data_IF_916605554685
#
_entry.id   IF_916605554685
#
_cell.length_a   1.000
_cell.length_b   1.000
_cell.length_c   1.000
_cell.angle_alpha   90.00
_cell.angle_beta   90.00
_cell.angle_gamma   90.00
#
_symmetry.space_group_name_H-M   'P 1'
#
loop_
_entity.id
_entity.type
_entity.pdbx_description
1 polymer ?
#
# COMPACT_ATOMS: atom_id res chain seq x y z
N UNK A 1 -0.50 -13.94 20.68
CA UNK A 1 -1.47 -13.89 19.54
C UNK A 1 -1.65 -12.81 18.89
N UNK A 2 -0.46 -12.73 17.73
CA UNK A 2 -1.04 -11.75 16.68
C UNK A 2 -1.52 -10.83 16.11
N UNK A 3 -2.25 -9.78 15.51
CA UNK A 3 -3.28 -8.92 15.13
C UNK A 3 -3.43 -9.55 14.08
N UNK A 4 -2.88 -10.61 13.16
CA UNK A 4 -3.59 -11.33 11.96
C UNK A 4 -3.22 -13.07 12.05
N UNK A 5 -2.88 -13.01 13.41
CA UNK A 5 -3.21 -14.86 13.57
C UNK A 5 -4.01 -15.42 12.84
N UNK A 6 -3.35 -16.63 12.29
CA UNK A 6 -4.30 -17.14 11.15
C UNK A 6 -5.29 -16.41 9.84
N UNK A 7 -5.04 -14.93 9.76
CA UNK A 7 -5.30 -14.82 8.78
C UNK A 7 -4.30 -14.70 7.27
N UNK A 8 -4.90 -14.91 5.97
CA UNK A 8 -4.15 -14.79 4.94
C UNK A 8 -4.52 -13.16 4.32
N UNK A 9 -2.96 -13.00 4.17
CA UNK A 9 -2.91 -11.77 3.59
C UNK A 9 -2.39 -11.13 2.80
N UNK A 10 -2.63 -10.44 1.50
CA UNK A 10 -2.18 -9.94 0.16
C UNK A 10 -1.52 -8.54 0.22
N UNK A 11 -0.45 -8.79 -0.29
CA UNK A 11 0.30 -7.31 -0.22
C UNK A 11 1.27 -7.11 -1.53
N UNK A 12 0.47 -5.93 -2.31
CA UNK A 12 0.93 -5.54 -3.59
C UNK A 12 2.07 -4.26 -3.01
N UNK A 13 3.34 -4.81 -4.18
CA UNK A 13 4.71 -4.10 -4.02
C UNK A 13 5.37 -4.52 -2.82
N UNK A 14 5.44 -5.97 -2.37
CA UNK A 14 6.26 -6.29 -1.55
C UNK A 14 7.47 -6.50 -1.49
N UNK A 15 8.17 -6.39 -2.31
CA UNK A 15 9.61 -6.74 -2.39
C UNK A 15 10.48 -5.25 -1.83
N UNK A 16 9.81 -4.19 -1.59
CA UNK A 16 10.98 -3.50 -1.17
C UNK A 16 10.02 -1.94 -0.09
N UNK A 17 10.66 -0.94 0.51
CA UNK A 17 9.90 0.05 1.34
C UNK A 17 9.04 -0.48 2.00
N UNK A 18 7.90 0.00 1.97
CA UNK A 18 6.42 0.15 2.93
C UNK A 18 5.55 -1.42 2.78
N UNK A 19 5.92 -2.08 1.57
CA UNK A 19 5.33 -3.20 1.08
C UNK A 19 5.72 -4.42 1.98
N UNK A 20 7.47 -3.83 1.49
CA UNK A 20 8.28 -5.01 2.23
C UNK A 20 8.27 -4.93 3.67
N UNK A 21 8.42 -4.32 4.44
CA UNK A 21 8.10 -4.32 5.82
C UNK A 21 6.71 -4.61 6.07
N UNK A 22 5.70 -4.35 5.45
CA UNK A 22 4.65 -4.94 5.35
C UNK A 22 3.83 -6.63 5.61
N UNK A 23 5.10 -6.97 4.34
CA UNK A 23 5.38 -8.51 4.36
C UNK A 23 5.82 -9.21 5.34
N UNK A 24 6.68 -8.11 6.21
CA UNK A 24 7.56 -9.15 7.09
C UNK A 24 6.48 -8.49 8.72
N UNK A 25 6.52 -7.74 8.92
CA UNK A 25 4.99 -7.34 10.17
C UNK A 25 4.27 -8.22 9.99
N UNK A 26 3.30 -8.31 9.20
CA UNK A 26 2.24 -9.32 8.98
C UNK A 26 2.64 -10.54 9.27
N UNK A 27 3.53 -11.40 8.88
CA UNK A 27 4.37 -12.62 9.01
C UNK A 27 4.56 -13.01 10.47
N UNK A 28 4.74 -11.80 11.25
CA UNK A 28 5.37 -11.81 12.23
C UNK A 28 3.98 -11.91 13.49
N UNK A 29 2.84 -10.97 12.75
CA UNK A 29 1.68 -10.95 13.55
C UNK A 29 0.57 -12.22 13.23
N UNK A 30 0.98 -13.30 12.57
CA UNK A 30 0.82 -14.39 12.58
C UNK A 30 -0.21 -15.20 11.06
N UNK A 31 0.19 -13.91 10.60
CA UNK A 31 -0.94 -13.97 9.17
C UNK A 31 0.22 -15.17 8.06
N UNK A 32 -0.32 -15.87 7.11
CA UNK A 32 0.14 -16.11 5.70
C UNK A 32 0.09 -15.24 4.72
N UNK A 33 1.25 -14.66 4.40
CA UNK A 33 1.44 -13.68 3.68
C UNK A 33 1.74 -14.00 2.23
N UNK A 34 0.87 -13.68 1.23
CA UNK A 34 1.33 -13.82 -0.57
C UNK A 34 1.46 -12.04 -0.41
N UNK A 35 2.46 -11.90 -1.85
CA UNK A 35 2.94 -10.69 -1.64
C UNK A 35 3.55 -10.56 -3.45
N UNK A 36 3.31 -9.15 -4.21
CA UNK A 36 3.86 -9.59 -5.50
C UNK A 36 4.80 -8.44 -5.66
N UNK A 37 5.41 -8.45 -6.15
CA UNK A 37 6.59 -7.60 -7.06
C UNK A 37 7.20 -7.67 -8.71
N UNK A 38 7.62 -6.89 -9.59
CA UNK A 38 8.40 -7.10 -10.88
C UNK A 38 9.86 -8.23 -10.22
N UNK A 39 10.57 -8.14 -9.74
CA UNK A 39 12.35 -8.18 -9.19
C UNK A 39 11.72 -9.71 -8.40
N UNK A 40 12.26 -10.90 -9.34
CA UNK A 40 11.80 -12.12 -8.49
C UNK A 40 12.84 -12.52 -7.33
N UNK A 41 14.29 -11.93 -7.80
CA UNK A 41 14.86 -12.30 -6.65
C UNK A 41 15.13 -11.31 -5.19
N UNK A 42 14.66 -10.46 -5.39
CA UNK A 42 14.15 -10.00 -4.16
C UNK A 42 12.60 -10.01 -3.92
N UNK A 43 12.01 -10.78 -4.56
CA UNK A 43 10.82 -11.55 -3.99
C UNK A 43 11.28 -13.08 -2.94
N UNK A 44 12.03 -13.81 -3.91
CA UNK A 44 12.84 -14.93 -3.41
C UNK A 44 13.31 -14.27 -1.78
N UNK A 45 14.05 -13.25 -1.74
CA UNK A 45 15.00 -13.19 -0.88
C UNK A 45 13.80 -12.44 0.97
N UNK A 46 12.76 -11.46 0.32
CA UNK A 46 11.72 -11.71 1.11
C UNK A 46 10.66 -12.71 1.63
N UNK A 47 10.47 -13.57 0.94
CA UNK A 47 9.72 -15.01 1.32
C UNK A 47 11.06 -15.91 2.00
N UNK A 48 12.11 -15.84 2.25
CA UNK A 48 13.34 -16.90 2.39
C UNK A 48 13.12 -15.97 4.42
N UNK A 49 13.31 -14.50 4.21
CA UNK A 49 13.45 -13.96 6.01
C UNK A 49 11.97 -14.59 6.30
N UNK A 50 11.38 -14.31 5.73
CA UNK A 50 9.62 -14.84 6.58
C UNK A 50 9.77 -16.29 6.82
N UNK A 51 10.19 -17.23 5.91
CA UNK A 51 10.11 -18.95 6.05
C UNK A 51 11.18 -19.16 7.07
N UNK A 52 12.34 -18.29 7.37
CA UNK A 52 13.29 -18.52 8.13
C UNK A 52 13.04 -17.71 9.67
N UNK A 53 12.42 -17.08 9.67
CA UNK A 53 11.51 -16.43 10.84
C UNK A 53 10.11 -17.72 11.40
N UNK A 54 10.20 -18.51 10.61
CA UNK A 54 8.77 -19.59 10.87
C UNK A 54 7.58 -19.44 10.39
N UNK A 55 7.37 -18.38 9.54
CA UNK A 55 5.99 -17.68 8.91
C UNK A 55 6.19 -18.02 7.42
N UNK A 56 5.15 -18.22 6.73
CA UNK A 56 4.59 -19.09 5.92
C UNK A 56 4.54 -17.22 4.84
N UNK A 57 5.14 -17.39 3.77
CA UNK A 57 5.30 -16.80 2.76
C UNK A 57 5.01 -17.22 1.32
N UNK A 58 4.46 -16.39 0.48
CA UNK A 58 4.12 -16.57 -1.38
C UNK A 58 4.57 -15.45 -2.02
N UNK A 59 5.98 -15.44 -2.92
CA UNK A 59 6.15 -14.89 -3.79
C UNK A 59 5.11 -15.05 -4.98
N UNK A 60 4.65 -14.05 -5.43
CA UNK A 60 4.23 -13.85 -7.02
C UNK A 60 4.78 -13.16 -7.74
N UNK A 61 5.31 -13.48 -9.03
CA UNK A 61 5.95 -12.39 -9.83
C UNK A 61 4.79 -11.67 -10.57
N UNK A 62 4.47 -10.52 -10.58
CA UNK A 62 3.71 -9.47 -10.99
C UNK A 62 3.76 -8.34 -10.80
N UNK A 63 3.20 -7.37 -12.25
CA UNK A 63 3.53 -5.71 -12.25
C UNK A 63 2.02 -5.48 -12.05
N UNK A 64 1.89 -4.34 -10.47
CA UNK A 64 0.97 -3.70 -10.76
C UNK A 64 0.00 -2.85 -11.65
N UNK A 65 0.47 -2.23 -12.46
CA UNK A 65 0.56 -1.55 -13.49
C UNK A 65 -0.28 -2.59 -15.07
N UNK A 66 -0.14 -3.94 -14.42
CA UNK A 66 -0.93 -4.69 -15.82
C UNK A 66 -2.11 -5.40 -14.72
N UNK A 67 -3.04 -4.51 -14.91
CA UNK A 67 -4.11 -4.72 -14.01
C UNK A 67 -5.05 -6.50 -14.47
N UNK A 68 -4.75 -6.60 -15.36
CA UNK A 68 -5.51 -7.74 -15.81
C UNK A 68 -5.12 -9.24 -15.30
N UNK A 69 -3.78 -9.08 -14.47
CA UNK A 69 -3.16 -9.89 -14.03
C UNK A 69 -3.80 -10.05 -12.50
N UNK A 70 -4.76 -8.93 -11.76
CA UNK A 70 -5.23 -8.90 -10.47
C UNK A 70 -6.05 -10.32 -10.06
N UNK A 71 -6.91 -10.41 -11.00
CA UNK A 71 -7.71 -11.99 -10.54
C UNK A 71 -7.14 -13.40 -10.83
N UNK A 72 -5.83 -13.04 -11.65
CA UNK A 72 -5.13 -14.45 -11.11
C UNK A 72 -4.02 -14.29 -9.95
N UNK A 73 -3.50 -13.11 -9.90
CA UNK A 73 -2.93 -12.79 -8.04
C UNK A 73 -3.77 -13.71 -7.08
N UNK A 74 -4.86 -13.53 -6.91
CA UNK A 74 -5.94 -13.20 -6.02
C UNK A 74 -6.11 -15.24 -6.18
N UNK A 75 -6.47 -15.37 -7.33
CA UNK A 75 -6.96 -17.01 -7.73
C UNK A 75 -5.33 -17.54 -6.87
N UNK A 76 -4.26 -17.27 -7.37
CA UNK A 76 -3.04 -18.00 -6.48
C UNK A 76 -2.85 -17.70 -5.25
N UNK A 77 -3.55 -16.97 -4.55
CA UNK A 77 -3.12 -16.52 -3.03
C UNK A 77 -4.30 -17.83 -2.85
N UNK A 78 -5.27 -17.99 -3.27
CA UNK A 78 -6.60 -18.80 -2.82
C UNK A 78 -6.17 -20.61 -3.11
N UNK A 79 -5.72 -20.60 -3.80
CA UNK A 79 -5.20 -22.10 -4.33
C UNK A 79 -3.89 -22.40 -3.51
N UNK A 80 -3.27 -21.39 -2.87
CA UNK A 80 -2.28 -22.22 -1.80
C UNK A 80 -2.83 -21.81 -0.32
N UNK A 81 -3.07 -20.79 -0.62
CA UNK A 81 -3.77 -20.36 1.14
C UNK A 81 -5.13 -20.55 1.43
N UNK A 82 -6.10 -21.12 0.65
CA UNK A 82 -7.20 -21.10 0.97
C UNK A 82 -8.43 -20.54 0.90
N UNK A 83 -7.54 -19.40 0.92
CA UNK A 83 -8.66 -17.78 1.67
C UNK A 83 -8.25 -16.29 1.40
N UNK A 84 -8.54 -15.65 1.11
CA UNK A 84 -8.21 -14.33 1.64
C UNK A 84 -9.08 -13.49 2.48
N UNK A 85 -7.88 -13.11 3.63
CA UNK A 85 -9.05 -11.89 4.68
C UNK A 85 -9.07 -10.92 4.72
N UNK A 86 -7.05 -10.20 4.30
CA UNK A 86 -6.94 -9.09 4.22
C UNK A 86 -6.12 -8.66 3.12
N UNK A 87 -5.73 -7.42 2.45
CA UNK A 87 -5.33 -7.01 1.46
C UNK A 87 -4.88 -5.61 1.84
N UNK A 88 -3.64 -5.31 1.05
CA UNK A 88 -2.71 -4.07 1.33
C UNK A 88 -1.83 -3.89 -0.54
N UNK A 89 -2.86 -2.96 -0.61
CA UNK A 89 -3.02 -2.33 -1.89
C UNK A 89 -1.74 -1.25 -1.97
N UNK A 90 -0.58 -1.72 -1.81
CA UNK A 90 0.69 -0.76 -1.63
C UNK A 90 1.16 -0.31 -2.74
N UNK A 91 1.57 -1.21 -4.36
CA UNK A 91 2.18 -1.22 -5.10
C UNK A 91 2.11 0.40 -5.78
N UNK A 92 2.66 1.42 -6.36
CA UNK A 92 2.70 2.30 -7.09
C UNK A 92 3.73 3.08 -6.96
N UNK A 93 4.06 4.25 -7.91
CA UNK A 93 4.74 5.05 -8.35
C UNK A 93 5.04 6.49 -8.47
N UNK A 94 6.20 6.90 -8.46
CA UNK A 94 5.15 8.35 -8.15
C UNK A 94 6.88 9.24 -9.60
N UNK A 95 6.23 10.19 -9.81
CA UNK A 95 7.06 11.05 -10.80
C UNK A 95 6.34 12.38 -10.80
N UNK A 96 8.02 13.41 -11.29
CA UNK A 96 7.84 14.85 -10.71
C UNK A 96 7.63 15.53 -12.25
N UNK A 97 6.72 16.36 -12.59
CA UNK A 97 7.30 17.32 -13.80
C UNK A 97 6.01 18.27 -13.80
N UNK A 98 6.88 19.79 -14.88
CA UNK A 98 5.86 20.59 -14.49
C UNK A 98 3.98 20.52 -14.96
N UNK A 99 3.14 20.80 -14.42
CA UNK A 99 1.92 20.20 -15.32
C UNK A 99 1.93 20.55 -16.52
N UNK A 100 2.43 21.76 -17.19
CA UNK A 100 2.13 22.53 -18.70
C UNK A 100 3.13 21.80 -19.63
N UNK A 101 4.14 20.88 -18.99
CA UNK A 101 4.77 19.88 -20.06
C UNK A 101 4.61 18.62 -19.56
N UNK A 102 3.31 17.79 -19.17
CA UNK A 102 3.10 16.50 -18.76
C UNK A 102 2.72 15.81 -20.37
N UNK A 103 2.92 14.50 -20.40
CA UNK A 103 2.54 14.29 -21.58
C UNK A 103 1.61 13.20 -21.54
N UNK A 104 0.63 12.78 -22.59
CA UNK A 104 -0.45 11.47 -21.89
C UNK A 104 0.33 10.17 -21.43
N UNK A 105 1.32 10.19 -21.60
CA UNK A 105 2.16 8.27 -21.67
C UNK A 105 2.14 9.10 -20.20
N UNK A 106 3.09 10.08 -19.09
CA UNK A 106 3.61 10.34 -18.52
C UNK A 106 2.14 10.45 -17.49
N UNK A 107 1.41 10.62 -17.65
CA UNK A 107 -0.25 10.69 -16.90
C UNK A 107 -0.79 9.50 -16.79
N UNK A 108 -0.68 8.62 -17.74
CA UNK A 108 -0.94 7.26 -17.89
C UNK A 108 -0.12 6.09 -17.11
N UNK A 109 0.94 6.33 -17.18
CA UNK A 109 1.96 5.50 -16.42
C UNK A 109 1.51 5.69 -14.77
N UNK A 110 0.61 6.98 -14.32
CA UNK A 110 0.47 7.32 -13.23
C UNK A 110 -0.88 6.71 -12.65
N UNK A 111 -1.36 7.18 -14.00
CA UNK A 111 -2.86 6.42 -13.58
C UNK A 111 -3.36 4.99 -13.62
N UNK A 112 -2.35 4.48 -14.55
CA UNK A 112 -2.83 3.04 -14.83
C UNK A 112 -1.89 2.29 -13.45
N UNK A 113 -0.59 2.89 -13.07
CA UNK A 113 0.14 2.03 -11.91
C UNK A 113 -0.53 2.59 -10.72
N UNK A 114 -1.04 4.03 -10.45
CA UNK A 114 -1.17 4.12 -9.03
C UNK A 114 -3.19 4.16 -8.78
N UNK A 115 -3.52 3.87 -10.19
CA UNK A 115 -5.35 4.56 -9.13
C UNK A 115 -5.93 3.35 -10.31
N UNK A 116 -5.61 2.48 -11.88
CA UNK A 116 -6.48 1.57 -12.16
C UNK A 116 -6.09 0.35 -11.58
N UNK A 117 -4.64 0.00 -11.74
CA UNK A 117 -4.22 -1.11 -10.94
C UNK A 117 -4.90 -1.33 -9.52
N UNK A 118 -4.95 0.16 -8.81
CA UNK A 118 -5.86 -0.46 -7.15
C UNK A 118 -7.10 -0.71 -7.65
N UNK A 119 -7.48 0.01 -8.50
CA UNK A 119 -9.07 -0.47 -8.44
C UNK A 119 -9.31 -2.23 -8.96
N UNK A 120 -8.44 -2.59 -10.00
CA UNK A 120 -8.80 -3.98 -10.40
C UNK A 120 -8.09 -5.10 -9.68
N UNK A 121 -7.25 -4.50 -8.39
CA UNK A 121 -6.93 -5.41 -7.60
C UNK A 121 -8.07 -5.57 -6.10
N UNK A 122 -8.64 -4.20 -5.69
CA UNK A 122 -9.42 -4.16 -5.40
C UNK A 122 -10.50 -4.85 -5.56
N UNK A 123 -11.07 -4.94 -6.80
CA UNK A 123 -12.42 -5.95 -7.19
C UNK A 123 -12.01 -7.12 -7.15
N UNK A 124 -11.26 -7.71 -7.69
CA UNK A 124 -10.94 -8.87 -7.68
C UNK A 124 -10.61 -9.64 -5.94
N UNK A 125 -10.03 -8.72 -5.05
CA UNK A 125 -9.89 -8.98 -3.66
C UNK A 125 -11.47 -8.91 -2.85
N UNK A 126 -12.01 -7.69 -3.53
CA UNK A 126 -13.34 -8.10 -2.89
C UNK A 126 -14.29 -8.99 -3.58
N UNK A 127 -14.42 -9.34 -4.89
CA UNK A 127 -15.05 -10.29 -4.92
C UNK A 127 -14.45 -11.54 -4.70
N UNK A 128 -13.30 -11.80 -4.11
CA UNK A 128 -13.06 -13.20 -3.23
C UNK A 128 -13.70 -13.22 -2.21
N UNK A 129 -13.63 -12.29 -1.10
CA UNK A 129 -13.96 -12.14 0.00
C UNK A 129 -15.51 -12.46 0.08
N UNK A 130 -16.32 -12.06 -0.68
CA UNK A 130 -17.89 -12.02 -0.75
C UNK A 130 -17.88 -13.04 -1.24
N UNK A 131 -16.84 -14.03 -2.09
CA UNK A 131 -17.52 -15.33 -2.42
C UNK A 131 -17.26 -16.38 -1.12
N UNK A 132 -16.33 -15.95 -0.42
CA UNK A 132 -15.94 -17.03 0.43
C UNK A 132 -16.70 -16.50 1.83
N UNK A 133 -17.17 -15.38 2.00
CA UNK A 133 -18.40 -15.02 3.24
C UNK A 133 -17.21 -14.50 4.73
N UNK A 134 -18.02 -14.04 5.73
CA UNK A 134 -17.18 -13.66 6.57
C UNK A 134 -16.53 -12.65 6.89
N UNK A 135 -16.27 -11.63 5.54
CA UNK A 135 -16.23 -10.12 5.80
C UNK A 135 -14.54 -9.90 5.33
N UNK A 136 -13.99 -9.36 5.19
CA UNK A 136 -12.45 -9.02 5.29
C UNK A 136 -11.75 -7.51 5.36
N UNK A 137 -10.91 -7.40 5.25
CA UNK A 137 -10.45 -5.77 4.98
C UNK A 137 -9.25 -5.42 4.56
N UNK A 138 -9.78 -4.20 3.04
CA UNK A 138 -8.68 -3.60 2.51
C UNK A 138 -8.44 -2.78 2.85
N UNK A 139 -6.72 -2.47 2.89
CA UNK A 139 -5.80 -0.78 3.05
C UNK A 139 -5.51 -0.52 1.74
N UNK A 140 -5.09 0.51 1.64
CA UNK A 140 -4.81 1.17 0.22
C UNK A 140 -3.57 2.07 0.51
N UNK A 141 -2.47 1.89 -0.21
CA UNK A 141 -1.57 3.43 -0.10
C UNK A 141 -1.47 4.60 -0.48
N UNK A 142 -2.51 5.40 0.22
CA UNK A 142 -2.61 6.90 -0.95
C UNK A 142 -1.23 7.35 -0.85
N UNK A 143 -1.36 8.73 -0.15
CA UNK A 143 -0.33 9.55 0.19
C UNK A 143 -1.12 10.64 0.73
N UNK A 144 -0.30 11.64 1.50
CA UNK A 144 -0.85 13.25 2.07
C UNK A 144 -1.25 13.62 1.09
N UNK A 145 -0.67 13.90 -0.50
CA UNK A 145 -0.73 14.09 -1.33
C UNK A 145 -2.16 13.96 -2.72
N UNK A 146 -3.05 13.28 -1.59
CA UNK A 146 -4.28 13.17 -1.95
C UNK A 146 -5.14 14.85 -1.66
N UNK A 147 -4.51 15.20 -0.95
CA UNK A 147 -5.10 16.20 -0.16
C UNK A 147 -4.40 17.72 -0.46
N UNK A 148 -3.46 17.30 -0.05
CA UNK A 148 -2.34 18.33 0.01
C UNK A 148 -1.71 18.68 -2.15
N UNK A 149 -1.31 19.79 -2.58
CA UNK A 149 -0.52 20.00 -3.39
C UNK A 149 1.10 20.99 -2.82
N UNK A 150 1.86 20.40 -4.38
CA UNK A 150 3.03 20.83 -4.31
C UNK A 150 3.08 20.78 -5.86
N UNK A 151 4.84 21.57 -6.02
CA UNK A 151 4.98 21.89 -7.38
C UNK A 151 5.22 20.42 -8.31
N UNK A 152 5.02 20.25 -9.47
CA UNK A 152 5.50 18.80 -10.05
C UNK A 152 4.61 17.83 -10.11
N UNK A 153 3.83 17.39 -8.92
CA UNK A 153 3.45 16.38 -8.55
C UNK A 153 1.14 16.33 -8.50
N UNK A 154 1.37 17.11 -9.98
CA UNK A 154 -0.61 17.27 -10.15
C UNK A 154 -0.62 15.84 -10.48
N UNK A 155 -0.32 15.34 -11.77
CA UNK A 155 -1.22 14.12 -11.97
C UNK A 155 -0.62 12.79 -11.00
N UNK A 156 0.25 12.83 -10.00
CA UNK A 156 0.11 12.45 -8.84
C UNK A 156 -0.73 12.63 -8.03
N UNK A 157 -0.96 13.62 -7.73
CA UNK A 157 -2.07 13.88 -6.62
C UNK A 157 -3.52 13.38 -7.10
N UNK A 158 -3.62 13.64 -8.38
CA UNK A 158 -5.13 13.19 -9.30
C UNK A 158 -5.26 11.94 -8.84
N UNK A 159 -4.27 10.76 -9.43
CA UNK A 159 -4.21 9.49 -9.46
C UNK A 159 -4.82 9.14 -7.64
N UNK A 160 -3.81 9.82 -6.76
CA UNK A 160 -4.02 9.40 -4.73
C UNK A 160 -5.17 10.28 -4.46
N UNK A 161 -5.79 11.25 -5.07
CA UNK A 161 -7.37 11.73 -4.95
C UNK A 161 -7.91 10.42 -5.64
N UNK A 162 -8.08 10.23 -6.58
CA UNK A 162 -8.65 8.89 -7.59
C UNK A 162 -8.93 7.87 -6.41
N UNK A 163 -7.45 7.71 -6.15
CA UNK A 163 -7.80 6.23 -4.94
C UNK A 163 -8.43 6.69 -3.57
N UNK A 164 -8.31 7.62 -2.62
CA UNK A 164 -8.72 8.53 -1.58
C UNK A 164 -10.61 8.18 -1.76
N UNK A 165 -11.09 8.73 -3.06
CA UNK A 165 -12.15 8.67 -3.46
C UNK A 165 -12.89 7.09 -3.72
N UNK A 166 -11.86 6.36 -4.38
CA UNK A 166 -12.47 5.00 -4.81
C UNK A 166 -12.49 4.17 -3.28
N UNK A 167 -11.61 4.39 -2.33
CA UNK A 167 -11.78 3.85 -1.11
C UNK A 167 -13.22 4.10 -0.61
N UNK A 168 -13.12 5.01 -0.65
CA UNK A 168 -15.11 5.41 0.11
C UNK A 168 -16.07 5.30 -0.50
N UNK A 169 -15.89 5.12 -1.89
CA UNK A 169 -17.02 4.35 -2.59
C UNK A 169 -16.95 3.19 -2.45
N UNK A 170 -16.07 2.38 -2.11
CA UNK A 170 -16.31 0.83 -1.72
C UNK A 170 -16.30 0.58 -0.64
N UNK A 171 -15.93 1.50 0.43
CA UNK A 171 -16.69 1.65 1.92
C UNK A 171 -17.82 1.08 1.80
N UNK A 172 -18.53 2.01 1.51
CA UNK A 172 -19.86 2.09 1.28
C UNK A 172 -20.58 0.87 0.66
N UNK A 173 -20.60 0.33 -0.35
CA UNK A 173 -21.07 -0.61 -1.62
C UNK A 173 -20.69 -2.05 -0.84
N UNK A 174 -19.43 -2.31 -0.22
CA UNK A 174 -18.75 -3.42 0.46
C UNK A 174 -19.34 -3.35 2.11
N UNK A 175 -19.57 -2.89 2.63
CA UNK A 175 -19.84 -2.85 3.84
C UNK A 175 -21.11 -3.59 4.22
N UNK A 176 -22.18 -3.82 3.33
CA UNK A 176 -23.18 -4.73 4.04
C UNK A 176 -22.55 -6.24 3.55
N UNK A 177 -21.13 -6.59 3.26
CA UNK A 177 -20.60 -7.65 3.14
C UNK A 177 -19.46 -7.85 4.11
N UNK A 178 -19.73 -6.80 5.08
CA UNK A 178 -18.37 -6.63 6.32
C UNK A 178 -17.08 -6.71 5.67
N UNK A 179 -17.37 -6.11 4.69
CA UNK A 179 -15.63 -5.89 3.98
C UNK A 179 -15.57 -4.12 4.51
N UNK A 180 -14.17 -3.84 5.14
CA UNK A 180 -14.10 -3.12 5.09
C UNK A 180 -13.02 -2.24 3.76
N UNK A 181 -12.90 -0.82 3.67
CA UNK A 181 -12.37 -0.49 3.05
C UNK A 181 -11.44 1.02 3.63
N UNK A 182 -10.23 0.99 3.77
CA UNK A 182 -9.59 2.17 3.96
C UNK A 182 -8.44 2.48 3.37
N UNK A 183 -7.62 4.12 3.33
CA UNK A 183 -6.36 4.29 3.14
C UNK A 183 -5.34 5.34 4.21
N UNK A 184 -4.34 4.73 3.87
CA UNK A 184 -2.99 4.88 4.73
C UNK A 184 -2.47 5.71 3.66
N UNK A 185 -2.38 7.17 4.05
CA UNK A 185 -1.58 8.46 3.58
C UNK A 185 -0.32 8.69 3.99
N UNK A 186 0.98 8.07 3.96
CA UNK A 186 1.91 8.74 4.16
C UNK A 186 1.95 10.01 3.45
N UNK A 187 3.06 10.31 4.31
CA UNK A 187 4.66 11.57 3.61
C UNK A 187 5.52 10.92 2.92
N UNK A 188 6.85 11.57 3.02
CA UNK A 188 8.02 11.05 2.75
C UNK A 188 8.03 10.16 3.42
N UNK A 189 8.65 9.06 3.10
CA UNK A 189 8.83 7.55 3.93
C UNK A 189 10.52 7.08 3.26
N UNK A 190 11.28 6.93 4.35
CA UNK A 190 12.48 6.36 3.99
C UNK A 190 12.18 5.20 2.90
N UNK A 191 12.73 5.23 1.93
CA UNK A 191 12.22 3.90 0.32
C UNK A 191 13.10 4.39 -0.55
N UNK A 192 13.21 3.28 -1.55
CA UNK A 192 14.09 3.46 -3.11
C UNK A 192 13.18 4.21 -3.60
N UNK A 193 11.81 4.36 -3.31
CA UNK A 193 10.74 5.39 -3.87
C UNK A 193 11.36 6.59 -3.71
N UNK A 194 11.92 7.44 -2.52
CA UNK A 194 11.91 8.88 -2.14
C UNK A 194 13.67 8.91 -1.89
N UNK A 195 14.44 7.85 -2.17
CA UNK A 195 15.76 7.97 -1.81
C UNK A 195 16.75 9.12 -2.68
N UNK A 196 16.36 9.48 -3.90
CA UNK A 196 17.08 10.14 -5.40
C UNK A 196 16.43 11.49 -4.35
N UNK A 197 15.50 12.02 -3.55
CA UNK A 197 15.24 13.35 -3.08
C UNK A 197 16.07 13.12 -1.39
N UNK A 198 16.13 12.52 -1.07
CA UNK A 198 16.94 12.53 0.45
C UNK A 198 18.54 12.97 0.16
N UNK A 199 18.79 13.96 0.52
CA UNK A 199 20.25 14.25 0.80
C UNK A 199 20.88 14.38 2.18
N UNK A 200 21.55 14.53 2.57
CA UNK A 200 22.83 14.35 4.22
C UNK A 200 23.29 15.58 4.18
N UNK A 201 22.83 16.65 5.25
CA UNK A 201 23.52 18.08 5.87
C UNK A 201 25.34 17.85 6.44
N UNK A 202 25.44 18.88 6.07
CA UNK A 202 27.23 18.19 7.15
C UNK A 202 26.74 18.15 8.51
N UNK A 203 25.61 18.27 9.08
CA UNK A 203 25.71 17.87 10.54
C UNK A 203 25.40 16.28 10.63
N UNK A 204 25.10 15.89 9.14
CA UNK A 204 24.58 14.35 9.40
C UNK A 204 23.29 14.45 9.61
N UNK A 205 22.22 15.09 9.68
CA UNK A 205 20.99 15.35 9.45
C UNK A 205 20.61 14.93 7.80
N UNK A 206 19.36 13.94 7.92
CA UNK A 206 18.68 13.73 6.28
C UNK A 206 17.62 14.90 6.37
N UNK A 207 17.41 14.96 4.71
CA UNK A 207 17.07 16.53 4.43
C UNK A 207 16.04 15.62 3.38
N UNK A 208 15.02 16.09 3.07
CA UNK A 208 14.33 15.95 1.77
C UNK A 208 13.24 17.34 1.32
N UNK A 209 13.42 17.49 0.13
CA UNK A 209 12.33 19.36 0.23
C UNK A 209 10.97 18.91 0.66
N UNK A 210 10.34 17.70 0.55
CA UNK A 210 8.76 17.81 1.00
C UNK A 210 8.99 17.31 2.68
N UNK A 211 10.21 17.21 2.92
CA UNK A 211 10.20 16.91 4.37
C UNK A 211 10.40 18.12 5.38
N UNK A 212 11.15 19.53 4.75
CA UNK A 212 10.93 20.20 5.57
C UNK A 212 9.61 21.20 6.35
N UNK A 213 8.38 20.90 6.27
CA UNK A 213 6.61 20.95 6.64
C UNK A 213 6.29 19.83 7.43
N UNK A 214 7.53 18.83 8.12
CA UNK A 214 6.83 18.15 8.44
C UNK A 214 7.06 18.38 10.08
N UNK A 215 5.95 18.19 11.26
CA UNK A 215 6.55 19.00 12.15
C UNK A 215 7.39 18.29 13.25
N UNK A 216 7.40 16.68 13.37
CA UNK A 216 7.92 16.03 13.69
C UNK A 216 9.23 16.26 13.48
N UNK A 217 10.14 16.87 12.74
CA UNK A 217 11.52 16.83 12.28
C UNK A 217 12.25 15.83 11.51
N UNK A 218 11.34 15.11 11.20
CA UNK A 218 12.02 14.06 10.14
C UNK A 218 11.43 13.11 9.36
N UNK A 219 11.64 12.62 8.21
CA UNK A 219 11.25 11.91 7.55
C UNK A 219 10.56 10.39 8.76
N UNK A 220 9.58 9.99 7.45
CA UNK A 220 8.98 8.91 8.29
C UNK A 220 9.30 7.43 7.64
N UNK A 221 9.39 6.16 8.69
CA UNK A 221 10.02 4.88 8.42
C UNK A 221 8.81 4.28 7.73
N UNK A 222 9.30 3.29 6.80
CA UNK A 222 8.74 2.35 6.62
C UNK A 222 7.66 1.53 7.46
N UNK A 223 8.23 1.01 8.64
CA UNK A 223 7.20 0.35 9.57
C UNK A 223 5.88 1.56 9.91
N UNK A 224 6.62 2.40 10.31
CA UNK A 224 5.35 3.14 11.12
C UNK A 224 4.01 3.12 9.74
N UNK A 225 4.22 3.25 8.76
CA UNK A 225 3.44 3.01 7.59
C UNK A 225 2.73 1.95 8.05
N UNK A 226 3.27 0.80 8.08
CA UNK A 226 3.18 -0.52 7.96
C UNK A 226 2.35 -0.95 9.32
N UNK A 227 2.88 -0.63 10.55
CA UNK A 227 1.80 -0.63 11.80
C UNK A 227 0.18 -0.25 11.89
N UNK A 228 0.32 1.10 10.80
CA UNK A 228 -1.00 1.52 10.51
C UNK A 228 -1.81 0.61 9.69
N UNK A 229 -1.43 0.28 8.47
CA UNK A 229 -1.53 -1.02 7.79
C UNK A 229 -2.21 -1.89 8.47
N UNK A 230 -1.07 -2.48 9.05
CA UNK A 230 -1.64 -3.75 10.33
C UNK A 230 -3.11 -3.25 11.25
N UNK A 231 -3.19 -1.91 11.83
CA UNK A 231 -4.07 -1.91 12.49
C UNK A 231 -5.40 -1.69 11.59
N UNK A 232 -5.37 -1.46 10.60
CA UNK A 232 -6.55 -1.40 9.56
C UNK A 232 -7.54 -2.46 9.26
N UNK A 233 -6.33 -3.39 8.89
CA UNK A 233 -6.11 -4.82 8.39
C UNK A 233 -6.74 -5.80 9.62
N UNK A 234 -6.68 -5.37 10.90
CA UNK A 234 -6.86 -6.21 12.02
C UNK A 234 -7.96 -6.14 12.69
N UNK A 235 -9.15 -6.53 12.93
CA UNK A 235 -10.15 -6.91 14.01
C UNK A 235 -9.97 -5.70 14.96
N UNK A 236 -9.28 -5.13 15.52
CA UNK A 236 -8.81 -3.81 15.93
C UNK A 236 -9.38 -2.90 15.58
N UNK A 237 -9.56 -2.75 14.16
CA UNK A 237 -10.36 -1.55 13.02
C UNK A 237 -11.59 -1.77 13.05
N UNK A 238 -12.45 -3.23 13.80
CA UNK A 238 -13.88 -3.39 13.25
C UNK A 238 -14.88 -2.33 13.05
N UNK A 239 -15.09 -1.42 13.47
CA UNK A 239 -15.76 -0.09 13.44
C UNK A 239 -14.74 0.83 12.14
N UNK A 240 -13.93 0.86 11.95
CA UNK A 240 -13.34 1.40 10.98
C UNK A 240 -13.04 0.92 9.65
N UNK A 241 -13.55 1.93 8.50
CA UNK A 241 -13.87 1.97 7.03
C UNK A 241 -14.19 3.06 6.32
N UNK A 242 -13.99 3.39 4.68
CA UNK A 242 -13.98 4.72 4.63
C UNK A 242 -13.27 5.88 5.21
N UNK A 243 -12.22 5.45 5.92
CA UNK A 243 -11.27 6.45 6.20
C UNK A 243 -9.70 6.69 5.43
N UNK A 244 -9.22 7.99 5.53
CA UNK A 244 -8.12 8.51 5.28
C UNK A 244 -7.42 8.58 6.47
N UNK A 245 -6.25 7.86 6.80
CA UNK A 245 -5.17 7.93 7.69
C UNK A 245 -4.14 8.32 7.16
N UNK A 246 -3.54 9.53 7.71
CA UNK A 246 -2.28 10.21 7.77
C UNK A 246 -1.30 9.47 8.11
N UNK A 247 -0.41 9.66 7.88
CA UNK A 247 0.83 9.00 9.04
C UNK A 247 1.96 9.74 8.33
N UNK A 248 1.77 11.12 8.42
CA UNK A 248 2.70 12.42 7.90
C UNK A 248 3.72 13.27 9.13
N UNK A 249 3.76 12.62 9.65
CA UNK A 249 3.97 13.21 11.08
C UNK A 249 3.74 14.83 11.47
N UNK A 250 2.58 15.32 11.07
CA UNK A 250 1.30 16.77 11.45
C UNK A 250 1.86 17.43 10.38
N UNK A 251 2.29 17.30 8.94
CA UNK A 251 2.41 17.36 7.71
C UNK A 251 1.03 18.01 7.04
N UNK A 252 0.16 17.12 7.42
CA UNK A 252 -1.43 17.71 6.50
C UNK A 252 -1.63 19.39 7.35
N UNK A 253 -1.45 19.37 8.59
CA UNK A 253 -2.18 19.72 9.65
C UNK A 253 -1.19 21.44 10.07
N UNK A 254 -0.10 21.24 9.48
CA UNK A 254 0.55 22.52 9.69
C UNK A 254 0.67 23.61 8.30
#
# INVERSE_FOLDING_TARGET
>A
MGMLDGKVALVTGGTSGIGRESVLLFAREGAKVAFTGRREDAGREVAEEVTTAGGEALFIKADATHFEGAADVVRQVVERFGRLDVAFNNAGTAKVGPLTELSEQFWDELVDGNLKGVFFYLQAEAAQMKRQGGGGSIAVNGSVFAELGTWGISAYSASKGGVAALARAAAVELGPDLIRVNTVNPTVIRTPLTAGGITTTDEGAEHHPHGERIPLGRIGEPEEVAQVALFLLSDRASFVTGQSIMVDGGQSVN
#
